data_IF_367017987987
#
_entry.id   IF_367017987987
#
_cell.length_a   1.000
_cell.length_b   1.000
_cell.length_c   1.000
_cell.angle_alpha   90.00
_cell.angle_beta   90.00
_cell.angle_gamma   90.00
#
_symmetry.space_group_name_H-M   'P 1'
#
loop_
_entity.id
_entity.type
_entity.pdbx_description
1 polymer ?
#
# COMPACT_ATOMS: atom_id res chain seq x y z
N UNK A 1 22.93 5.22 17.56
CA UNK A 1 23.62 4.48 16.11
C UNK A 1 23.21 3.32 15.91
N UNK A 2 22.36 2.61 15.08
CA UNK A 2 21.64 1.06 14.80
C UNK A 2 22.55 0.39 14.90
N UNK A 3 22.22 -1.14 15.87
CA UNK A 3 23.21 -2.00 16.45
C UNK A 3 21.69 -3.47 16.32
N UNK A 4 23.12 -4.62 16.03
CA UNK A 4 22.00 -5.84 16.23
C UNK A 4 21.61 -6.00 17.55
N UNK A 5 22.17 -5.85 18.44
CA UNK A 5 21.74 -6.23 20.00
C UNK A 5 20.28 -5.17 20.32
N UNK A 6 20.45 -3.86 19.58
CA UNK A 6 18.89 -3.26 19.48
C UNK A 6 17.91 -3.54 18.75
N UNK A 7 18.29 -4.82 18.13
CA UNK A 7 16.89 -5.30 17.11
C UNK A 7 16.83 -6.16 18.00
N UNK A 8 17.65 -6.98 18.57
CA UNK A 8 17.22 -8.27 19.41
C UNK A 8 16.16 -7.71 21.00
N UNK A 9 16.83 -6.42 21.07
CA UNK A 9 16.20 -5.80 22.67
C UNK A 9 14.63 -5.29 22.02
N UNK A 10 14.92 -5.06 20.78
CA UNK A 10 13.14 -4.86 20.29
C UNK A 10 12.47 -6.07 20.36
N UNK A 11 13.01 -7.41 20.01
CA UNK A 11 12.19 -8.66 19.36
C UNK A 11 11.60 -8.93 20.84
N UNK A 12 12.69 -8.76 21.92
CA UNK A 12 12.67 -8.89 23.45
C UNK A 12 10.80 -7.97 24.09
N UNK A 13 11.26 -6.47 24.06
CA UNK A 13 10.24 -5.56 24.46
C UNK A 13 8.65 -5.76 23.16
N UNK A 14 8.55 -6.46 22.03
CA UNK A 14 8.05 -6.84 21.32
C UNK A 14 6.88 -8.08 21.66
N UNK A 15 7.61 -8.98 22.48
CA UNK A 15 7.01 -10.15 23.01
C UNK A 15 5.56 -10.10 23.79
N UNK A 16 4.26 -10.66 23.34
CA UNK A 16 3.36 -10.16 23.96
C UNK A 16 2.60 -9.26 23.27
N UNK A 17 2.62 -8.36 22.26
CA UNK A 17 2.42 -6.90 22.13
C UNK A 17 2.36 -6.85 20.74
N UNK A 18 3.13 -7.22 19.79
CA UNK A 18 3.38 -7.56 18.16
C UNK A 18 3.34 -9.13 17.82
N UNK A 19 2.29 -9.04 17.17
CA UNK A 19 2.15 -10.31 16.36
C UNK A 19 3.46 -10.89 15.70
N UNK A 20 3.52 -11.99 15.75
CA UNK A 20 4.56 -12.69 14.85
C UNK A 20 3.85 -13.25 14.09
N UNK A 21 4.17 -12.35 13.14
CA UNK A 21 3.38 -12.27 11.34
C UNK A 21 3.90 -13.77 11.08
N UNK A 22 3.21 -13.83 9.91
CA UNK A 22 3.51 -15.84 9.10
C UNK A 22 3.66 -15.25 7.78
N UNK A 23 4.72 -16.18 7.23
CA UNK A 23 5.28 -16.09 6.19
C UNK A 23 4.69 -16.96 5.55
N UNK A 24 3.73 -16.51 4.22
CA UNK A 24 2.68 -17.42 3.59
C UNK A 24 3.29 -17.88 2.00
N UNK A 25 3.33 -18.91 2.00
CA UNK A 25 4.00 -19.16 0.38
C UNK A 25 2.46 -19.26 -0.67
N UNK A 26 3.09 -18.04 -1.49
CA UNK A 26 2.05 -17.95 -2.64
C UNK A 26 2.54 -18.35 -4.18
N UNK A 27 2.56 -19.44 -4.28
CA UNK A 27 3.57 -19.76 -5.15
C UNK A 27 2.10 -19.20 -6.66
N UNK A 28 1.40 -18.86 -6.69
CA UNK A 28 0.42 -18.46 -7.93
C UNK A 28 0.58 -16.66 -8.67
N UNK A 29 1.39 -16.32 -7.74
CA UNK A 29 1.52 -14.73 -7.57
C UNK A 29 2.70 -14.90 -8.82
N UNK A 30 3.97 -15.77 -8.41
CA UNK A 30 5.16 -15.41 -9.46
C UNK A 30 5.92 -17.03 -9.89
N UNK A 31 5.46 -16.95 -10.41
CA UNK A 31 5.36 -18.64 -11.13
C UNK A 31 7.06 -19.02 -12.14
N UNK A 32 7.56 -19.83 -10.96
CA UNK A 32 9.12 -20.16 -11.27
C UNK A 32 10.08 -19.74 -10.17
N UNK A 33 9.11 -19.04 -8.62
CA UNK A 33 9.80 -18.59 -7.61
C UNK A 33 9.43 -18.85 -6.50
N UNK A 34 10.24 -19.43 -5.50
CA UNK A 34 9.35 -19.92 -4.12
C UNK A 34 8.97 -18.72 -3.47
N UNK A 35 7.71 -17.89 -3.74
CA UNK A 35 7.35 -16.71 -3.22
C UNK A 35 7.04 -17.07 -1.84
N UNK A 36 7.36 -16.31 -0.92
CA UNK A 36 6.02 -16.14 0.31
C UNK A 36 5.83 -14.66 0.43
N UNK A 37 4.98 -14.46 1.65
CA UNK A 37 4.15 -13.10 1.96
C UNK A 37 4.46 -13.06 3.17
N UNK A 38 5.81 -12.09 3.78
CA UNK A 38 5.42 -12.02 5.21
C UNK A 38 4.57 -10.94 5.60
N UNK A 39 3.34 -11.36 6.34
CA UNK A 39 2.03 -10.65 6.23
C UNK A 39 1.80 -9.31 7.23
N UNK A 40 2.62 -8.30 7.23
CA UNK A 40 2.56 -7.69 8.32
C UNK A 40 0.59 -6.35 8.37
N UNK A 41 0.44 -6.76 7.17
CA UNK A 41 -0.67 -6.44 7.20
C UNK A 41 -1.97 -7.73 7.88
N UNK A 42 -1.53 -8.14 8.95
CA UNK A 42 -2.30 -8.96 9.81
C UNK A 42 -1.87 -8.60 11.28
N UNK A 43 -0.64 -7.71 11.28
CA UNK A 43 -0.81 -7.03 12.48
C UNK A 43 -1.92 -6.34 13.45
N UNK A 44 -1.67 -6.08 14.90
CA UNK A 44 -2.19 -5.55 15.44
C UNK A 44 -3.11 -4.55 14.93
N UNK A 45 -1.90 -3.78 14.59
CA UNK A 45 -2.93 -2.26 14.32
C UNK A 45 -3.22 -2.61 12.37
N UNK A 46 -3.63 -3.78 12.07
CA UNK A 46 -3.15 -3.86 10.26
C UNK A 46 -1.70 -3.62 9.80
N UNK A 47 -0.94 -3.15 10.43
CA UNK A 47 0.20 -2.93 9.67
C UNK A 47 1.51 -2.72 10.95
N UNK A 48 2.51 -2.83 10.03
CA UNK A 48 4.01 -3.01 11.20
C UNK A 48 4.57 -1.91 11.79
N UNK A 49 3.75 -1.03 11.55
CA UNK A 49 4.06 0.85 12.14
C UNK A 49 4.27 0.49 13.82
N UNK A 50 3.64 -0.79 14.41
CA UNK A 50 2.93 -0.98 15.90
C UNK A 50 4.62 -1.34 16.38
N UNK A 51 5.20 -2.01 15.72
CA UNK A 51 6.99 -2.68 16.18
C UNK A 51 7.63 -1.36 16.61
N UNK A 52 7.80 -0.54 15.49
CA UNK A 52 9.18 0.57 15.91
C UNK A 52 8.50 1.53 16.89
N UNK A 53 7.12 1.79 16.69
CA UNK A 53 6.27 2.74 18.06
C UNK A 53 6.67 2.64 19.60
N UNK A 54 6.25 1.37 19.30
CA UNK A 54 6.42 0.24 21.00
C UNK A 54 7.38 0.50 21.50
N UNK A 55 8.71 -0.21 20.45
CA UNK A 55 10.25 -0.32 21.00
C UNK A 55 10.74 1.31 20.77
N UNK A 56 10.68 2.17 20.33
CA UNK A 56 10.50 3.66 20.45
C UNK A 56 10.19 3.88 21.92
N UNK A 57 9.08 3.64 22.52
CA UNK A 57 8.46 4.18 23.51
C UNK A 57 9.06 3.19 24.84
N UNK A 58 9.54 1.83 24.50
CA UNK A 58 10.15 1.61 26.18
C UNK A 58 11.75 1.93 26.25
N UNK A 59 11.92 2.75 25.16
CA UNK A 59 13.42 3.30 25.21
C UNK A 59 13.67 4.98 25.94
N UNK A 60 12.38 5.33 25.90
CA UNK A 60 12.03 6.72 26.59
C UNK A 60 12.39 6.79 27.69
N UNK A 61 13.21 7.92 28.27
CA UNK A 61 13.25 7.78 29.98
C UNK A 61 11.68 8.32 30.95
N UNK A 62 11.88 7.81 32.48
CA UNK A 62 10.76 8.10 33.09
C UNK A 62 10.02 9.59 32.84
N UNK A 63 11.08 10.33 32.63
CA UNK A 63 10.90 11.93 32.56
C UNK A 63 9.61 12.23 31.26
N UNK A 64 10.71 11.68 30.35
CA UNK A 64 9.73 11.55 28.75
C UNK A 64 8.63 11.09 28.69
N UNK A 65 8.30 9.67 29.44
CA UNK A 65 7.07 9.04 29.79
C UNK A 65 5.85 10.17 30.22
N UNK A 66 6.28 10.81 31.30
CA UNK A 66 5.61 11.58 31.99
C UNK A 66 5.03 12.76 31.70
N UNK A 67 6.01 13.00 30.38
CA UNK A 67 4.99 14.38 29.50
C UNK A 67 4.33 13.33 28.53
N UNK A 68 4.55 12.67 28.00
CA UNK A 68 3.86 11.96 26.63
C UNK A 68 4.85 11.85 25.88
N UNK A 69 3.90 11.68 24.32
CA UNK A 69 4.79 11.58 23.19
C UNK A 69 3.47 12.01 22.34
N UNK A 70 4.01 12.63 20.86
CA UNK A 70 3.19 13.26 19.71
C UNK A 70 4.08 12.88 19.09
N UNK A 71 3.04 12.74 18.22
CA UNK A 71 3.00 12.29 16.44
C UNK A 71 2.43 12.93 15.55
N UNK A 72 2.46 13.09 14.42
CA UNK A 72 1.62 13.73 12.90
C UNK A 72 2.08 12.49 11.71
N UNK A 73 0.66 11.87 12.01
CA UNK A 73 -0.30 10.99 10.53
C UNK A 73 -1.61 10.91 11.12
N UNK A 74 -2.10 10.65 9.91
CA UNK A 74 -2.95 9.98 9.47
C UNK A 74 -3.35 8.82 8.60
N UNK A 75 -2.74 7.79 9.29
CA UNK A 75 -2.59 6.51 8.85
C UNK A 75 -2.00 5.32 9.85
N UNK A 76 -1.21 4.36 9.14
CA UNK A 76 -0.76 3.47 10.06
C UNK A 76 0.10 3.96 10.99
N UNK A 77 0.86 4.86 10.65
CA UNK A 77 2.09 5.54 11.91
C UNK A 77 1.20 6.07 13.50
N UNK A 78 -0.03 6.81 12.86
CA UNK A 78 -0.94 7.29 14.30
C UNK A 78 -1.78 6.13 15.14
N UNK A 79 -1.99 4.99 14.55
CA UNK A 79 -2.85 3.97 14.91
C UNK A 79 -1.67 3.20 16.06
N UNK A 80 -0.08 2.88 14.75
CA UNK A 80 0.91 2.42 15.69
C UNK A 80 1.31 3.29 17.00
N UNK A 81 1.32 4.26 16.77
CA UNK A 81 1.69 5.08 18.54
C UNK A 81 0.68 4.77 19.33
N UNK A 82 -0.62 5.15 19.01
CA UNK A 82 -1.83 5.02 20.30
C UNK A 82 -1.92 3.83 20.36
N UNK A 83 -1.94 2.53 20.07
CA UNK A 83 -1.88 1.27 20.72
C UNK A 83 -0.67 1.14 21.72
N UNK A 84 0.85 1.68 20.85
CA UNK A 84 1.77 1.39 21.56
C UNK A 84 1.79 2.47 22.99
N UNK A 85 1.62 3.35 22.50
CA UNK A 85 1.00 4.44 23.98
C UNK A 85 0.33 3.78 25.17
N UNK A 86 -0.76 3.42 24.79
CA UNK A 86 -2.09 2.71 25.37
C UNK A 86 -1.31 1.36 25.94
N UNK A 87 -0.24 0.60 25.74
CA UNK A 87 0.07 -0.46 25.84
C UNK A 87 1.21 -1.04 26.96
N UNK A 88 2.46 0.77 27.08
CA UNK A 88 2.91 1.46 27.87
C UNK A 88 2.45 2.20 28.94
N UNK A 89 1.17 2.36 28.93
CA UNK A 89 0.48 3.71 30.12
C UNK A 89 0.93 5.16 29.49
N UNK A 90 1.61 5.61 28.60
CA UNK A 90 1.83 7.07 27.81
C UNK A 90 0.39 7.72 27.51
N UNK A 91 0.47 9.26 27.64
CA UNK A 91 -0.41 9.94 26.93
C UNK A 91 -0.04 10.05 25.77
N UNK A 92 -0.33 9.95 24.70
CA UNK A 92 -0.37 10.07 23.75
C UNK A 92 -1.56 11.35 22.79
N UNK A 93 -0.20 12.36 21.73
CA UNK A 93 -1.40 12.65 20.95
C UNK A 93 -0.80 13.24 19.49
N UNK A 94 -1.97 12.87 19.08
CA UNK A 94 -2.07 12.44 17.41
C UNK A 94 -2.29 13.75 16.66
N UNK A 95 -1.83 14.70 16.10
CA UNK A 95 -1.73 15.48 15.20
C UNK A 95 -2.40 14.96 13.84
N UNK A 96 -3.50 15.03 13.39
CA UNK A 96 -3.83 15.17 11.51
C UNK A 96 -4.89 16.17 10.99
N UNK A 97 -4.87 16.31 9.70
CA UNK A 97 -5.59 17.54 9.02
C UNK A 97 -6.59 17.34 9.18
N UNK A 98 -7.58 18.52 9.21
CA UNK A 98 -9.02 18.20 9.38
C UNK A 98 -9.73 17.37 8.88
N UNK A 99 -9.33 17.47 7.21
CA UNK A 99 -10.10 16.58 6.22
C UNK A 99 -9.42 15.16 6.05
N UNK A 100 -8.88 14.47 7.01
CA UNK A 100 -8.10 13.38 7.46
C UNK A 100 -9.68 12.30 7.62
N UNK A 101 -9.85 10.45 7.07
CA UNK A 101 -11.06 9.78 6.82
C UNK A 101 -11.74 9.90 8.25
N UNK A 102 -12.90 9.62 8.64
CA UNK A 102 -13.24 9.75 9.66
C UNK A 102 -13.12 8.50 10.25
N UNK A 103 -12.21 7.12 9.55
CA UNK A 103 -12.58 5.88 9.81
C UNK A 103 -11.20 6.14 10.59
N UNK A 104 -10.33 6.53 10.27
CA UNK A 104 -8.61 6.71 10.72
C UNK A 104 -8.78 7.31 11.53
N UNK A 105 -9.68 8.53 11.94
CA UNK A 105 -9.49 9.32 13.48
C UNK A 105 -10.06 8.51 14.60
N UNK A 106 -11.13 7.81 14.05
CA UNK A 106 -11.71 7.15 15.15
C UNK A 106 -11.33 5.73 15.02
N UNK A 107 -10.62 5.29 14.28
CA UNK A 107 -9.47 3.87 14.69
C UNK A 107 -8.53 4.76 15.96
N UNK A 108 -7.51 6.01 15.34
CA UNK A 108 -6.93 6.30 16.36
C UNK A 108 -7.61 6.37 17.70
N UNK A 109 -8.34 7.43 17.98
CA UNK A 109 -9.22 7.44 19.17
C UNK A 109 -9.33 6.41 19.90
N UNK A 110 -9.71 5.16 19.04
CA UNK A 110 -10.08 3.53 19.54
C UNK A 110 -9.28 2.74 20.74
N UNK A 111 -7.64 3.44 20.37
CA UNK A 111 -7.03 3.06 21.10
C UNK A 111 -6.35 3.98 22.14
N UNK A 112 -7.10 4.80 22.60
CA UNK A 112 -6.77 5.68 23.66
C UNK A 112 -6.29 7.43 23.24
N UNK A 113 -5.99 7.41 22.36
CA UNK A 113 -4.41 8.57 22.26
C UNK A 113 -5.74 9.31 21.41
N UNK A 114 -5.22 10.86 22.43
CA UNK A 114 -5.39 12.72 22.03
C UNK A 114 -5.53 12.60 20.75
N UNK A 115 -6.67 12.96 19.66
CA UNK A 115 -6.83 13.71 18.37
C UNK A 115 -7.01 15.13 18.34
N UNK A 116 -5.45 16.00 17.71
CA UNK A 116 -5.47 17.36 17.29
C UNK A 116 -5.78 17.31 15.73
N UNK A 117 -6.97 18.06 15.72
CA UNK A 117 -7.10 17.84 14.48
C UNK A 117 -6.85 19.33 13.84
N UNK A 118 -6.01 19.25 12.85
CA UNK A 118 -5.37 20.64 12.22
C UNK A 118 -6.06 21.31 10.83
N UNK A 119 -6.14 22.27 10.52
CA UNK A 119 -6.83 22.71 9.54
C UNK A 119 -5.51 23.16 8.63
N UNK A 120 -5.99 22.38 7.17
CA UNK A 120 -5.15 22.52 6.09
C UNK A 120 -4.61 21.31 5.47
N UNK A 121 -3.20 21.08 5.34
CA UNK A 121 -2.83 19.60 4.88
C UNK A 121 -1.69 19.50 5.77
N UNK A 122 -1.30 18.39 5.42
CA UNK A 122 -0.28 17.37 6.55
C UNK A 122 0.85 18.33 6.64
N UNK A 123 1.54 18.77 6.03
CA UNK A 123 2.56 19.96 6.50
C UNK A 123 2.53 20.84 7.58
N UNK A 124 1.17 21.85 7.53
CA UNK A 124 0.29 22.10 8.67
C UNK A 124 0.23 21.15 10.05
N UNK A 125 -0.22 20.03 10.30
CA UNK A 125 -0.25 19.10 10.88
C UNK A 125 1.45 18.72 11.93
N UNK A 126 1.98 18.76 10.68
CA UNK A 126 3.36 18.92 10.94
C UNK A 126 4.17 19.55 12.01
N UNK A 127 3.70 20.78 11.40
CA UNK A 127 3.90 21.63 12.33
C UNK A 127 3.51 22.59 13.49
N UNK A 128 2.10 21.80 13.72
CA UNK A 128 1.02 22.03 15.17
C UNK A 128 1.75 21.04 16.11
N UNK A 129 2.30 19.84 15.73
CA UNK A 129 2.98 18.82 16.36
C UNK A 129 4.20 19.29 16.74
N UNK A 130 5.08 19.27 15.75
CA UNK A 130 6.64 20.41 16.30
C UNK A 130 6.06 21.34 17.57
N UNK A 131 5.00 22.60 17.17
CA UNK A 131 5.07 23.48 18.13
C UNK A 131 4.22 22.68 19.74
N UNK A 132 3.46 22.17 19.64
CA UNK A 132 2.75 21.19 20.91
C UNK A 132 3.80 20.42 21.42
N UNK A 133 5.17 19.93 20.62
CA UNK A 133 6.20 19.40 21.33
C UNK A 133 6.76 20.30 22.21
N UNK A 134 7.26 21.29 21.60
CA UNK A 134 8.39 22.49 22.05
C UNK A 134 7.28 23.30 23.16
N UNK A 135 6.09 23.15 23.16
CA UNK A 135 5.51 24.31 24.36
C UNK A 135 4.96 23.20 25.29
N UNK A 136 4.65 21.56 24.96
CA UNK A 136 4.60 20.70 26.20
C UNK A 136 5.59 19.63 26.45
N UNK A 137 6.86 19.80 26.22
CA UNK A 137 7.84 18.75 26.02
C UNK A 137 7.49 17.57 25.88
N UNK A 138 6.75 17.07 24.72
CA UNK A 138 6.38 15.96 24.22
C UNK A 138 7.32 15.43 23.73
N UNK A 139 7.42 13.83 24.09
CA UNK A 139 9.00 13.03 22.93
C UNK A 139 8.11 13.14 21.80
N UNK A 140 8.91 13.74 20.38
CA UNK A 140 8.26 13.44 19.41
C UNK A 140 8.47 11.97 18.14
N UNK A 141 7.22 11.31 18.10
CA UNK A 141 7.65 9.71 17.41
C UNK A 141 7.46 9.74 16.42
N UNK A 142 8.88 10.01 15.42
CA UNK A 142 9.03 10.07 13.78
C UNK A 142 8.54 9.19 13.42
N UNK A 143 8.04 8.89 12.27
CA UNK A 143 7.48 7.53 11.49
C UNK A 143 8.33 7.17 11.01
N UNK A 144 9.37 7.20 10.60
CA UNK A 144 10.82 6.55 9.77
C UNK A 144 12.44 7.02 10.30
N UNK A 145 12.58 8.20 10.86
CA UNK A 145 13.88 8.45 10.66
C UNK A 145 14.25 8.59 12.24
N UNK A 146 14.33 7.40 13.40
CA UNK A 146 14.44 7.42 14.30
C UNK A 146 15.21 6.06 14.35
N UNK A 147 16.52 5.73 15.39
CA UNK A 147 17.03 4.60 15.38
C UNK A 147 16.26 3.22 16.11
N UNK A 148 15.76 3.73 17.18
CA UNK A 148 14.71 2.95 18.06
C UNK A 148 13.21 2.43 17.23
N UNK A 149 12.97 3.55 16.21
CA UNK A 149 12.05 2.94 15.20
C UNK A 149 12.35 1.86 14.21
N UNK A 150 13.72 2.33 13.66
CA UNK A 150 14.02 1.57 12.80
C UNK A 150 14.53 0.50 13.58
N UNK A 151 15.13 0.26 14.49
CA UNK A 151 15.15 -1.27 15.12
C UNK A 151 14.10 -1.95 15.51
N UNK A 152 13.32 -1.43 16.32
CA UNK A 152 11.79 -2.13 16.05
C UNK A 152 11.15 -2.97 14.80
N UNK A 153 11.13 -2.06 13.69
CA UNK A 153 11.12 -2.39 12.64
C UNK A 153 12.14 -3.40 11.86
N UNK A 154 13.09 -3.82 11.77
CA UNK A 154 14.37 -4.97 11.59
C UNK A 154 13.76 -6.22 12.61
N UNK A 155 13.08 -6.15 13.96
CA UNK A 155 12.29 -7.31 14.35
C UNK A 155 11.60 -8.22 13.57
N UNK A 156 11.10 -7.89 12.28
CA UNK A 156 10.75 -8.31 11.00
C UNK A 156 11.97 -9.29 10.69
N UNK A 157 13.14 -8.97 10.48
CA UNK A 157 13.84 -9.96 9.51
C UNK A 157 14.31 -10.79 10.52
N UNK A 158 14.31 -10.68 11.84
CA UNK A 158 14.52 -11.67 12.86
C UNK A 158 13.84 -13.01 12.24
N UNK A 159 12.19 -12.71 12.11
CA UNK A 159 11.00 -13.84 12.15
C UNK A 159 11.06 -13.88 10.81
N UNK A 160 11.34 -13.55 9.60
CA UNK A 160 11.73 -13.97 8.50
C UNK A 160 12.67 -15.16 8.54
N UNK A 161 13.98 -14.65 8.91
CA UNK A 161 15.11 -15.89 8.88
C UNK A 161 15.10 -16.71 9.63
N UNK A 162 13.79 -16.67 11.08
CA UNK A 162 13.25 -17.82 11.53
C UNK A 162 12.33 -18.97 10.86
N UNK A 163 11.42 -18.18 10.24
CA UNK A 163 10.32 -18.99 9.41
C UNK A 163 10.98 -19.56 7.99
N UNK A 164 12.43 -18.80 7.46
CA UNK A 164 12.76 -19.12 6.16
C UNK A 164 14.42 -19.03 6.07
N UNK A 165 15.05 -19.89 7.18
CA UNK A 165 16.84 -19.67 7.10
C UNK A 165 17.36 -19.55 5.66
N UNK A 166 16.61 -19.95 4.56
CA UNK A 166 17.35 -19.91 3.32
C UNK A 166 16.62 -19.21 2.50
N UNK A 167 15.83 -18.07 2.89
CA UNK A 167 15.66 -17.16 1.74
C UNK A 167 16.79 -16.50 0.99
N UNK A 168 16.29 -16.21 -0.36
CA UNK A 168 17.42 -15.49 -1.38
C UNK A 168 17.30 -14.38 -1.25
N UNK A 169 15.83 -13.34 -1.22
CA UNK A 169 15.44 -12.24 -1.68
C UNK A 169 14.79 -11.85 -0.66
N UNK A 170 14.24 -10.64 -0.52
CA UNK A 170 13.43 -10.26 0.18
C UNK A 170 12.94 -8.54 -0.59
N UNK A 171 12.30 -8.24 -0.56
CA UNK A 171 11.52 -7.10 -1.33
C UNK A 171 10.52 -6.28 -0.12
N UNK A 172 10.80 -5.29 -0.26
CA UNK A 172 10.26 -4.31 1.27
C UNK A 172 10.09 -2.93 0.83
N UNK A 173 8.65 -2.44 0.94
CA UNK A 173 7.99 -1.03 0.65
C UNK A 173 9.19 -0.17 0.77
N UNK A 174 9.21 1.11 0.38
CA UNK A 174 10.09 2.09 0.64
C UNK A 174 9.00 3.29 0.96
N UNK A 175 8.71 4.10 1.98
CA UNK A 175 8.50 5.21 1.43
C UNK A 175 9.50 6.37 2.11
N UNK A 176 9.60 6.65 3.33
CA UNK A 176 10.91 7.56 4.57
C UNK A 176 11.68 6.96 4.70
N UNK A 177 11.31 5.11 4.44
CA UNK A 177 13.02 4.35 4.56
C UNK A 177 13.13 3.21 5.63
N UNK A 178 12.40 3.73 6.74
CA UNK A 178 11.87 3.16 8.07
C UNK A 178 12.13 1.45 7.99
N UNK A 179 11.40 1.20 7.46
CA UNK A 179 10.58 -0.35 7.12
C UNK A 179 11.99 -0.92 6.80
N UNK A 180 12.16 -0.26 5.23
CA UNK A 180 13.83 -0.96 4.46
C UNK A 180 14.73 -1.08 5.46
N UNK A 181 15.07 -0.24 5.64
CA UNK A 181 16.55 0.16 6.62
C UNK A 181 16.33 -0.80 7.95
N UNK A 182 15.62 -0.73 8.60
CA UNK A 182 15.44 -1.72 9.73
C UNK A 182 16.12 -3.58 9.18
N UNK A 183 14.59 -3.79 7.88
CA UNK A 183 15.19 -5.03 7.82
C UNK A 183 16.20 -5.06 6.96
N UNK A 184 17.04 -4.71 6.02
CA UNK A 184 18.29 -4.23 5.22
C UNK A 184 19.57 -4.67 5.96
N UNK A 185 19.44 -3.64 6.74
CA UNK A 185 20.49 -3.61 7.97
C UNK A 185 20.46 -5.32 8.85
N UNK A 186 19.30 -5.52 9.63
CA UNK A 186 19.33 -6.82 10.22
C UNK A 186 19.66 -7.94 9.59
N UNK A 187 19.19 -8.51 8.35
CA UNK A 187 19.56 -9.06 7.28
C UNK A 187 21.02 -9.21 7.02
N UNK A 188 21.47 -7.98 6.25
CA UNK A 188 22.83 -8.39 5.77
C UNK A 188 23.68 -7.99 6.57
N UNK A 189 23.78 -8.18 8.14
CA UNK A 189 24.38 -8.42 9.24
C UNK A 189 24.34 -9.74 9.36
N UNK A 190 23.08 -10.25 9.67
CA UNK A 190 23.08 -11.54 9.94
C UNK A 190 23.41 -12.87 8.93
N UNK A 191 22.84 -12.06 7.50
CA UNK A 191 23.17 -13.30 6.28
C UNK A 191 23.44 -12.00 4.92
N UNK A 192 25.30 -12.09 5.19
CA UNK A 192 24.49 -10.77 3.99
C UNK A 192 24.49 -11.24 2.39
N UNK A 193 24.64 -12.63 2.05
CA UNK A 193 24.77 -13.14 1.08
C UNK A 193 22.76 -12.90 0.36
N UNK A 194 21.58 -12.88 1.30
CA UNK A 194 20.24 -12.17 1.04
C UNK A 194 20.66 -10.76 0.45
N UNK A 195 19.73 -11.13 -1.09
CA UNK A 195 19.19 -9.84 -1.79
C UNK A 195 18.33 -8.83 -1.10
N UNK A 196 18.27 -7.89 -1.21
CA UNK A 196 17.27 -7.17 -0.25
C UNK A 196 17.06 -5.43 -1.65
N UNK A 197 15.82 -5.84 -1.80
CA UNK A 197 15.22 -5.06 -2.73
C UNK A 197 14.27 -4.06 -2.68
N UNK A 198 14.32 -2.21 -2.64
CA UNK A 198 13.17 -1.63 -2.28
C UNK A 198 12.38 -1.50 -2.94
N UNK A 199 11.20 -1.51 -3.14
CA UNK A 199 10.09 -0.85 -3.59
C UNK A 199 9.45 0.28 -3.58
N UNK A 200 9.38 1.22 -4.46
CA UNK A 200 8.66 2.55 -4.61
C UNK A 200 7.70 2.64 -5.08
N UNK A 201 6.88 3.44 -4.68
CA UNK A 201 6.03 4.02 -6.03
C UNK A 201 6.06 4.60 -6.97
N UNK A 202 6.49 4.34 -8.60
CA UNK A 202 6.42 5.56 -9.35
C UNK A 202 6.25 6.81 -9.09
N UNK A 203 5.05 7.07 -8.49
CA UNK A 203 4.68 8.48 -8.21
C UNK A 203 5.25 9.38 -6.89
N UNK A 204 5.65 8.59 -6.46
CA UNK A 204 6.76 8.75 -5.61
C UNK A 204 8.16 8.43 -4.97
N UNK A 205 9.18 8.10 -5.91
CA UNK A 205 10.27 7.91 -5.79
C UNK A 205 11.03 8.35 -4.69
N UNK A 206 11.31 8.68 -3.93
CA UNK A 206 11.88 9.93 -3.05
C UNK A 206 13.27 9.27 -2.84
N UNK A 207 13.45 7.89 -2.27
CA UNK A 207 14.68 7.04 -2.22
C UNK A 207 15.66 6.61 -3.16
N UNK A 208 14.70 6.29 -4.38
CA UNK A 208 15.53 5.83 -5.89
C UNK A 208 16.00 7.57 -6.21
N UNK A 209 15.29 8.22 -6.36
CA UNK A 209 15.82 9.73 -6.82
C UNK A 209 17.16 10.24 -5.70
N UNK A 210 16.64 10.09 -4.72
CA UNK A 210 18.28 10.64 -3.26
C UNK A 210 19.09 9.90 -3.81
N UNK A 211 19.36 8.30 -3.83
CA UNK A 211 20.36 7.60 -4.13
C UNK A 211 21.15 7.47 -5.30
N UNK A 212 20.33 8.02 -6.63
CA UNK A 212 21.05 8.10 -8.02
C UNK A 212 21.40 9.60 -8.04
N UNK A 213 21.11 10.38 -7.65
CA UNK A 213 21.40 12.15 -7.05
C UNK A 213 23.00 12.13 -5.94
N UNK A 214 22.97 11.34 -5.37
CA UNK A 214 23.56 11.35 -4.13
C UNK A 214 23.09 12.67 -3.29
N UNK A 215 22.16 12.84 -3.18
CA UNK A 215 21.42 14.46 -2.28
C UNK A 215 20.21 13.89 -2.05
N UNK A 216 19.88 14.30 -0.85
CA UNK A 216 18.16 14.40 -0.23
C UNK A 216 17.52 15.70 -0.47
N UNK A 217 16.95 15.29 -1.40
CA UNK A 217 16.37 16.62 -2.52
C UNK A 217 14.64 16.09 -1.73
N UNK A 218 13.89 17.27 -2.03
CA UNK A 218 12.77 16.84 -1.96
C UNK A 218 11.57 16.72 -3.02
N UNK A 219 10.97 15.83 -3.42
CA UNK A 219 10.49 16.19 -4.41
C UNK A 219 9.49 17.02 -4.52
N UNK A 220 8.77 17.44 -5.89
CA UNK A 220 8.41 18.52 -6.06
C UNK A 220 6.76 17.98 -5.30
N UNK A 221 5.79 17.07 -6.17
CA UNK A 221 5.21 16.16 -5.96
C UNK A 221 4.92 14.98 -5.66
N UNK A 222 4.07 14.23 -5.37
CA UNK A 222 3.45 12.83 -4.88
C UNK A 222 2.21 12.62 -5.27
N UNK A 223 1.91 11.72 -5.87
CA UNK A 223 0.90 11.19 -6.38
C UNK A 223 0.99 9.34 -7.09
N UNK A 224 0.08 9.00 -5.82
CA UNK A 224 -0.21 7.22 -5.71
C UNK A 224 -1.19 6.94 -4.94
N UNK A 225 -1.65 5.93 -5.29
CA UNK A 225 -2.79 5.32 -3.94
C UNK A 225 -2.12 4.56 -3.01
N UNK A 226 -0.99 4.05 -3.01
CA UNK A 226 -0.32 4.20 -2.28
C UNK A 226 0.05 5.03 -0.79
N UNK A 227 -0.54 5.79 -0.26
CA UNK A 227 -0.89 6.49 0.73
C UNK A 227 0.56 6.57 1.35
N UNK A 228 0.06 5.45 2.28
CA UNK A 228 1.54 4.43 3.46
C UNK A 228 2.59 4.97 2.99
N UNK A 229 3.39 5.17 1.74
CA UNK A 229 4.49 5.51 1.04
C UNK A 229 4.72 6.92 0.25
N UNK A 230 3.58 7.87 0.64
CA UNK A 230 3.42 8.81 -0.22
C UNK A 230 4.40 9.68 0.28
N UNK A 231 5.89 9.90 0.04
CA UNK A 231 6.97 10.23 1.13
C UNK A 231 7.75 11.71 -0.09
N UNK A 232 8.04 12.58 0.26
CA UNK A 232 8.51 13.72 -0.35
C UNK A 232 9.95 13.68 -0.31
N UNK A 233 10.24 13.60 0.56
CA UNK A 233 11.91 12.99 1.25
C UNK A 233 11.88 11.86 2.05
N UNK A 234 13.11 11.30 1.96
CA UNK A 234 13.92 10.22 2.62
C UNK A 234 14.65 10.79 4.03
N UNK A 235 14.46 10.16 4.85
CA UNK A 235 15.32 10.35 6.26
C UNK A 235 17.36 10.27 5.59
N UNK A 236 17.57 11.48 6.53
CA UNK A 236 19.22 11.14 6.67
C UNK A 236 19.97 10.13 7.00
N UNK A 237 19.10 9.07 8.32
CA UNK A 237 19.32 8.15 8.84
C UNK A 237 18.97 6.95 7.98
N UNK A 238 17.77 7.18 7.43
CA UNK A 238 17.23 5.84 6.39
C UNK A 238 18.13 5.92 5.30
N UNK A 239 18.29 7.44 4.56
CA UNK A 239 19.03 7.46 3.38
C UNK A 239 20.58 6.40 3.56
N UNK A 240 21.32 6.94 4.61
CA UNK A 240 22.24 6.21 4.59
C UNK A 240 22.14 5.12 4.72
N UNK A 241 21.57 4.03 5.78
CA UNK A 241 21.23 2.94 5.42
C UNK A 241 21.05 2.18 4.65
N UNK A 242 19.86 2.84 3.95
CA UNK A 242 19.63 2.60 2.46
C UNK A 242 20.65 2.33 1.19
N UNK A 243 21.61 3.47 1.29
CA UNK A 243 23.01 2.96 0.64
C UNK A 243 23.89 2.54 1.41
N UNK A 244 23.91 1.89 1.84
CA UNK A 244 24.97 0.43 2.24
C UNK A 244 24.40 -0.82 2.07
N UNK A 245 23.27 -1.02 2.48
CA UNK A 245 22.20 -2.07 2.73
C UNK A 245 21.63 -2.74 1.70
N UNK A 246 20.81 -2.01 0.89
CA UNK A 246 19.73 -1.73 0.14
C UNK A 246 20.69 -2.64 -1.67
N UNK A 247 20.16 -3.46 -2.11
CA UNK A 247 20.89 -3.91 -3.49
C UNK A 247 20.24 -2.97 -4.49
N UNK A 248 19.20 -3.20 -4.65
CA UNK A 248 18.25 -2.12 -5.88
C UNK A 248 17.12 -1.71 -5.29
N UNK A 249 16.48 -0.59 -5.60
CA UNK A 249 15.00 -0.48 -5.76
C UNK A 249 14.80 -0.02 -6.86
N UNK A 250 13.48 -0.44 -7.24
CA UNK A 250 12.71 -0.32 -8.32
C UNK A 250 11.36 0.02 -8.36
N UNK A 251 10.45 0.87 -8.86
CA UNK A 251 9.60 1.26 -8.80
C UNK A 251 7.78 0.73 -9.51
N UNK A 252 6.60 0.80 -9.03
CA UNK A 252 5.76 0.04 -9.65
C UNK A 252 4.81 1.48 -9.54
N UNK A 253 3.99 0.91 -10.78
CA UNK A 253 2.60 2.07 -10.95
C UNK A 253 1.64 1.75 -9.75
N UNK A 254 0.69 2.85 -10.30
CA UNK A 254 -0.97 2.23 -9.68
C UNK A 254 -1.56 1.44 -9.99
N UNK A 255 -1.58 1.24 -11.22
CA UNK A 255 -2.27 -0.18 -12.12
C UNK A 255 -1.52 -1.56 -11.67
N UNK A 256 -0.13 -1.55 -11.15
CA UNK A 256 0.47 -2.67 -11.27
C UNK A 256 0.29 -3.23 -9.72
N UNK A 257 0.22 -2.07 -8.78
CA UNK A 257 -0.34 -1.73 -7.35
C UNK A 257 -1.46 -2.40 -7.04
N UNK A 258 -2.69 -1.89 -8.29
CA UNK A 258 -3.84 -2.14 -7.94
C UNK A 258 -4.17 -3.82 -8.55
N UNK A 259 -3.69 -3.81 -9.56
CA UNK A 259 -3.38 -5.67 -9.73
C UNK A 259 -2.94 -6.49 -8.77
N UNK A 260 -2.12 -5.75 -8.06
CA UNK A 260 -1.16 -6.72 -7.00
C UNK A 260 -2.80 -6.97 -5.78
N UNK A 261 -3.17 -5.97 -5.44
CA UNK A 261 -3.97 -5.68 -4.42
C UNK A 261 -5.51 -6.74 -4.21
N UNK A 262 -5.41 -6.61 -6.15
CA UNK A 262 -6.39 -7.95 -6.74
C UNK A 262 -6.41 -8.94 -6.57
N UNK A 263 -5.12 -9.75 -6.81
CA UNK A 263 -4.43 -10.54 -6.98
C UNK A 263 -4.29 -11.51 -5.67
N UNK A 264 -3.59 -10.49 -4.87
CA UNK A 264 -3.87 -10.99 -3.48
C UNK A 264 -5.31 -11.23 -2.62
N UNK A 265 -5.73 -10.14 -2.80
CA UNK A 265 -7.80 -11.18 -2.38
C UNK A 265 -7.68 -12.23 -3.28
N UNK A 266 -7.51 -12.68 -4.18
CA UNK A 266 -8.13 -14.02 -5.19
C UNK A 266 -7.27 -14.55 -4.90
N UNK A 267 -6.11 -14.47 -5.02
CA UNK A 267 -5.24 -15.85 -4.89
C UNK A 267 -4.83 -16.28 -3.25
N UNK A 268 -5.12 -15.66 -2.36
CA UNK A 268 -4.42 -15.46 -0.63
C UNK A 268 -5.10 -15.05 0.35
N UNK A 269 -6.40 -14.38 -0.28
CA UNK A 269 -7.77 -13.95 0.83
C UNK A 269 -6.81 -12.97 1.46
N UNK A 270 -5.70 -12.48 1.29
CA UNK A 270 -5.16 -11.11 1.72
C UNK A 270 -5.81 -9.56 1.39
N UNK A 271 -6.22 -9.11 1.90
CA UNK A 271 -6.41 -7.54 2.44
C UNK A 271 -4.93 -6.41 2.20
N UNK A 272 -4.34 -6.29 1.17
CA UNK A 272 -3.46 -4.81 1.58
C UNK A 272 -3.98 -3.73 1.17
N UNK A 273 -3.14 -2.44 1.49
CA UNK A 273 -3.48 -1.37 1.25
C UNK A 273 -2.67 -1.42 -0.18
N UNK A 274 -2.12 -0.46 -0.69
CA UNK A 274 -1.57 0.11 -1.85
C UNK A 274 0.16 0.33 -1.50
N UNK A 275 0.52 1.25 -0.03
CA UNK A 275 1.34 0.85 0.85
C UNK A 275 1.74 -1.10 0.53
N UNK A 276 1.12 -1.61 1.28
CA UNK A 276 1.34 -2.77 1.38
C UNK A 276 1.44 -4.12 0.60
N UNK A 277 1.06 -3.32 -1.05
CA UNK A 277 0.76 -4.56 -2.03
C UNK A 277 2.32 -3.90 -2.99
N UNK A 278 2.85 -3.04 -3.17
CA UNK A 278 4.10 -2.98 -3.90
C UNK A 278 5.08 -3.75 -3.51
N UNK A 279 5.34 -4.35 -2.67
CA UNK A 279 6.89 -5.57 -3.02
C UNK A 279 6.04 -6.34 -3.98
N UNK A 280 4.77 -7.09 -3.20
CA UNK A 280 3.96 -8.24 -4.11
C UNK A 280 3.91 -7.52 -6.22
N UNK A 281 3.77 -6.22 -6.15
CA UNK A 281 3.43 -5.91 -7.30
C UNK A 281 4.98 -5.75 -7.91
N UNK A 282 6.35 -5.83 -7.41
CA UNK A 282 7.77 -5.75 -8.28
C UNK A 282 7.48 -7.61 -8.25
N UNK A 283 7.21 -8.43 -7.32
CA UNK A 283 7.15 -9.67 -7.98
C UNK A 283 6.25 -10.39 -9.26
N UNK A 284 4.94 -9.30 -9.57
CA UNK A 284 3.97 -9.89 -9.98
C UNK A 284 4.30 -9.61 -11.53
N UNK A 285 5.19 -8.64 -11.54
CA UNK A 285 5.37 -7.99 -12.90
C UNK A 285 7.01 -7.78 -13.18
N UNK A 286 7.45 -8.96 -12.17
CA UNK A 286 8.80 -8.96 -12.85
C UNK A 286 10.10 -7.90 -12.44
N UNK A 287 9.70 -7.03 -12.00
CA UNK A 287 10.52 -5.65 -12.01
C UNK A 287 11.56 -6.27 -11.70
N UNK A 288 12.43 -7.59 -10.74
CA UNK A 288 13.37 -7.96 -10.39
C UNK A 288 13.51 -9.31 -10.87
N UNK A 289 14.84 -10.24 -10.74
CA UNK A 289 15.45 -11.32 -11.22
C UNK A 289 14.94 -11.96 -10.07
N UNK A 290 13.60 -13.05 -10.09
CA UNK A 290 13.22 -13.96 -8.87
C UNK A 290 13.22 -15.56 -9.34
N UNK A 291 13.29 -15.37 -10.36
CA UNK A 291 13.19 -17.34 -10.67
C UNK A 291 14.55 -18.13 -10.57
N UNK A 292 13.84 -19.12 -9.82
CA UNK A 292 14.89 -20.28 -9.42
C UNK A 292 15.02 -19.61 -7.84
N UNK A 293 14.29 -18.27 -7.23
CA UNK A 293 14.87 -18.00 -5.75
C UNK A 293 13.45 -18.25 -4.76
N UNK A 294 14.07 -18.36 -3.54
CA UNK A 294 13.28 -18.52 -2.23
C UNK A 294 13.14 -16.98 -1.75
N UNK A 295 12.13 -16.46 -2.14
CA UNK A 295 11.91 -14.90 -2.18
C UNK A 295 10.11 -14.76 -1.02
N UNK A 296 10.74 -13.26 -0.20
CA UNK A 296 10.13 -13.12 0.38
C UNK A 296 9.59 -11.46 -0.07
N UNK A 297 8.53 -11.13 -0.02
CA UNK A 297 7.60 -9.96 -0.23
C UNK A 297 6.64 -9.40 0.73
N UNK A 298 7.33 -8.13 1.60
CA UNK A 298 6.60 -7.74 2.90
C UNK A 298 5.27 -6.95 2.32
N UNK A 299 4.42 -7.56 2.72
CA UNK A 299 3.09 -6.63 3.19
C UNK A 299 2.71 -6.06 3.85
N UNK A 300 3.50 -5.05 3.96
CA UNK A 300 3.73 -3.93 5.00
C UNK A 300 1.79 -3.64 5.92
N UNK A 301 0.91 -3.47 5.31
CA UNK A 301 0.11 -2.80 5.67
C UNK A 301 -1.50 -3.61 4.82
N UNK A 302 -2.45 -2.73 5.86
CA UNK A 302 -4.09 -3.68 5.23
C UNK A 302 -4.88 -3.02 5.48
N UNK A 303 -4.76 -1.29 5.99
CA UNK A 303 -5.35 -0.43 6.25
C UNK A 303 -5.63 0.41 5.50
N UNK A 304 -6.81 -0.20 3.55
CA UNK A 304 -7.02 0.56 2.66
C UNK A 304 -8.92 1.13 2.94
N UNK A 305 -8.77 2.38 2.64
CA UNK A 305 -10.07 2.98 2.70
C UNK A 305 -11.09 1.70 1.88
N UNK A 306 -12.18 1.48 1.93
CA UNK A 306 -13.13 0.30 1.03
C UNK A 306 -13.59 1.52 -0.04
N UNK A 307 -13.62 2.66 -0.05
CA UNK A 307 -13.65 3.44 -1.54
C UNK A 307 -12.78 3.36 -2.21
N UNK A 308 -11.30 3.45 -1.79
CA UNK A 308 -10.14 3.05 -2.79
C UNK A 308 -10.19 1.96 -2.96
N UNK A 309 -10.84 0.67 -2.12
CA UNK A 309 -11.05 -0.97 -2.47
C UNK A 309 -11.59 -0.68 -3.46
N UNK A 310 -12.72 0.04 -3.38
CA UNK A 310 -13.60 -0.46 -4.57
C UNK A 310 -13.29 0.03 -5.95
N UNK A 311 -12.47 0.82 -6.07
CA UNK A 311 -11.98 2.22 -7.11
C UNK A 311 -10.97 0.77 -7.79
N UNK A 312 -10.21 -0.03 -6.91
CA UNK A 312 -9.11 -0.51 -7.53
C UNK A 312 -9.67 -2.21 -7.70
N UNK A 313 -10.45 -2.74 -6.86
CA UNK A 313 -11.49 -3.72 -7.69
C UNK A 313 -12.10 -3.55 -8.92
N UNK A 314 -12.39 -2.34 -9.08
CA UNK A 314 -13.53 -2.05 -10.67
C UNK A 314 -12.22 -1.82 -11.85
N UNK A 315 -11.31 -0.66 -11.44
CA UNK A 315 -9.65 -1.08 -12.28
C UNK A 315 -9.97 -2.69 -12.70
N UNK A 316 -9.45 -2.97 -11.77
CA UNK A 316 -8.51 -4.53 -11.84
C UNK A 316 -10.05 -5.64 -12.93
N UNK A 317 -10.97 -5.30 -12.50
CA UNK A 317 -11.94 -6.16 -13.47
C UNK A 317 -12.08 -5.42 -15.09
N UNK A 318 -11.52 -4.33 -15.09
CA UNK A 318 -11.73 -3.69 -16.43
C UNK A 318 -10.29 -3.87 -16.96
N UNK A 319 -9.10 -4.12 -16.31
CA UNK A 319 -8.10 -4.05 -17.07
C UNK A 319 -7.88 -5.70 -16.82
N UNK A 320 -8.28 -6.84 -16.59
CA UNK A 320 -8.42 -7.79 -17.00
C UNK A 320 -9.44 -8.55 -17.79
N UNK A 321 -10.30 -7.50 -18.57
CA UNK A 321 -11.31 -7.96 -19.64
C UNK A 321 -12.57 -8.50 -18.80
N UNK A 322 -12.76 -8.31 -17.54
CA UNK A 322 -13.53 -9.03 -16.31
C UNK A 322 -14.75 -7.91 -16.33
N UNK A 323 -14.64 -6.74 -17.03
CA UNK A 323 -15.94 -6.00 -16.96
C UNK A 323 -15.27 -5.31 -18.08
N UNK A 324 -16.21 -4.51 -18.93
CA UNK A 324 -15.96 -3.87 -20.20
C UNK A 324 -17.23 -2.80 -20.25
N UNK A 325 -17.27 -1.38 -20.77
CA UNK A 325 -18.03 -0.56 -21.27
C UNK A 325 -18.13 -0.46 -22.85
N UNK A 326 -19.26 -0.63 -23.38
CA UNK A 326 -19.31 -0.81 -24.94
C UNK A 326 -20.15 0.68 -25.32
N UNK A 327 -20.05 1.67 -26.23
CA UNK A 327 -20.72 2.47 -26.79
C UNK A 327 -21.16 2.05 -28.72
N UNK A 328 -22.78 2.14 -28.32
CA UNK A 328 -23.00 1.13 -29.33
C UNK A 328 -24.60 2.69 -30.23
N UNK A 329 -23.87 2.32 -31.10
CA UNK A 329 -25.24 3.78 -31.78
C UNK A 329 -25.89 2.98 -32.84
N UNK A 330 -27.29 3.46 -32.31
CA UNK A 330 -28.69 3.25 -32.82
C UNK A 330 -29.49 3.97 -33.55
N UNK A 331 -30.28 3.72 -33.63
CA UNK A 331 -31.62 4.27 -34.59
C UNK A 331 -32.58 4.54 -33.07
N UNK A 332 -33.04 5.52 -32.88
CA UNK A 332 -34.00 5.58 -32.18
C UNK A 332 -35.32 5.33 -32.22
N UNK A 333 -35.39 3.96 -32.11
CA UNK A 333 -36.85 2.85 -32.10
C UNK A 333 -37.26 2.08 -31.48
N UNK A 334 -38.17 1.56 -30.90
CA UNK A 334 -38.73 0.59 -30.22
C UNK A 334 -37.99 -0.62 -30.56
N UNK A 335 -37.59 -1.16 -29.27
CA UNK A 335 -36.80 -3.02 -29.58
C UNK A 335 -35.19 -3.03 -30.07
N UNK A 336 -34.68 -2.02 -30.29
CA UNK A 336 -33.25 -1.77 -30.48
C UNK A 336 -32.58 -2.26 -29.01
N UNK A 337 -33.26 -1.66 -27.86
CA UNK A 337 -32.38 -2.39 -26.75
C UNK A 337 -32.56 -3.44 -26.39
N UNK A 338 -33.73 -3.96 -26.75
CA UNK A 338 -33.68 -5.59 -26.49
C UNK A 338 -33.14 -6.25 -27.55
N UNK A 339 -32.64 -5.94 -28.97
CA UNK A 339 -31.97 -6.49 -29.35
C UNK A 339 -30.43 -6.73 -29.02
N UNK A 340 -29.88 -5.48 -28.97
CA UNK A 340 -28.65 -5.75 -28.29
C UNK A 340 -28.43 -5.96 -26.91
N UNK A 341 -29.70 -6.04 -25.97
CA UNK A 341 -29.44 -6.87 -24.55
C UNK A 341 -29.13 -8.40 -24.90
N UNK A 342 -30.26 -9.01 -25.77
CA UNK A 342 -30.78 -10.21 -26.08
C UNK A 342 -28.79 -10.80 -27.01
N UNK A 343 -28.40 -10.08 -27.84
CA UNK A 343 -27.20 -10.71 -28.25
C UNK A 343 -26.33 -11.24 -27.36
N UNK A 344 -26.38 -9.88 -26.52
CA UNK A 344 -25.42 -9.70 -25.18
C UNK A 344 -25.25 -11.05 -24.13
N UNK A 345 -26.83 -11.16 -24.12
CA UNK A 345 -27.18 -12.24 -22.54
C UNK A 345 -27.11 -13.98 -23.77
N UNK A 346 -27.44 -14.03 -25.02
CA UNK A 346 -26.76 -15.07 -25.42
C UNK A 346 -25.50 -15.66 -25.60
N UNK A 347 -24.69 -14.62 -25.63
CA UNK A 347 -23.14 -14.62 -25.31
C UNK A 347 -22.85 -14.81 -24.46
N UNK A 348 -23.56 -14.85 -23.51
CA UNK A 348 -23.48 -14.92 -22.01
C UNK A 348 -22.72 -14.08 -20.89
N UNK A 349 -22.95 -12.77 -21.92
CA UNK A 349 -22.79 -11.73 -21.09
C UNK A 349 -23.65 -11.11 -19.76
N UNK A 350 -23.42 -10.72 -18.91
CA UNK A 350 -24.10 -9.89 -18.04
C UNK A 350 -23.87 -8.69 -17.75
N UNK A 351 -25.37 -7.67 -17.78
CA UNK A 351 -25.15 -6.02 -18.34
C UNK A 351 -25.30 -5.57 -16.79
N UNK A 352 -24.39 -4.77 -16.03
CA UNK A 352 -24.75 -3.86 -15.31
C UNK A 352 -25.10 -2.64 -15.13
N UNK A 353 -25.08 -2.67 -16.36
CA UNK A 353 -25.62 -0.72 -16.36
C UNK A 353 -25.85 -0.41 -18.04
N UNK A 354 -27.25 0.53 -18.06
CA UNK A 354 -27.64 0.86 -19.35
C UNK A 354 -27.80 2.48 -19.29
N UNK A 355 -26.97 3.42 -20.14
CA UNK A 355 -27.66 4.53 -20.25
C UNK A 355 -28.13 4.60 -22.04
N UNK A 356 -29.19 5.14 -22.39
CA UNK A 356 -29.46 5.45 -23.26
C UNK A 356 -29.46 6.83 -23.65
N UNK A 357 -28.59 7.60 -24.17
CA UNK A 357 -28.56 9.28 -24.92
C UNK A 357 -28.87 9.17 -25.99
N UNK A 358 -29.88 10.47 -26.35
CA UNK A 358 -30.35 10.48 -27.34
C UNK A 358 -29.81 11.91 -27.64
N UNK A 359 -29.21 12.73 -27.33
CA UNK A 359 -28.20 14.23 -27.96
C UNK A 359 -27.13 13.79 -27.32
N UNK A 360 -25.97 13.52 -28.67
CA UNK A 360 -24.95 13.78 -28.31
C UNK A 360 -23.93 14.67 -29.47
N UNK A 361 -23.12 15.50 -29.24
CA UNK A 361 -22.73 16.26 -30.54
C UNK A 361 -22.23 15.08 -31.30
N UNK A 362 -22.82 15.53 -32.78
CA UNK A 362 -22.47 14.49 -34.02
C UNK A 362 -23.03 13.23 -33.88
N UNK A 363 -24.43 12.80 -33.45
CA UNK A 363 -25.30 11.84 -33.26
C UNK A 363 -26.02 12.69 -34.77
N UNK A 364 -26.72 11.70 -35.45
CA UNK A 364 -28.13 11.43 -36.48
C UNK A 364 -29.21 12.06 -35.89
N UNK A 365 -30.26 13.20 -35.73
CA UNK A 365 -31.32 13.80 -35.49
C UNK A 365 -32.06 12.32 -35.12
N UNK A 366 -31.92 10.98 -35.55
CA UNK A 366 -32.78 9.99 -35.79
C UNK A 366 -31.92 8.81 -34.74
N UNK A 367 -30.71 9.56 -34.33
CA UNK A 367 -29.73 8.22 -33.33
C UNK A 367 -29.67 8.38 -32.16
N UNK A 368 -29.37 7.52 -31.61
CA UNK A 368 -29.13 7.38 -30.25
C UNK A 368 -27.78 6.62 -29.30
N UNK A 369 -27.06 6.86 -28.74
CA UNK A 369 -25.70 6.30 -28.22
C UNK A 369 -26.39 5.66 -26.94
N UNK A 370 -26.39 4.45 -27.45
CA UNK A 370 -25.95 2.87 -25.99
C UNK A 370 -24.65 2.84 -25.37
N UNK A 371 -24.85 3.36 -23.98
CA UNK A 371 -23.68 3.01 -23.39
C UNK A 371 -24.02 1.74 -22.47
N UNK A 372 -23.39 0.81 -22.42
CA UNK A 372 -23.84 0.01 -21.68
C UNK A 372 -22.41 -0.86 -20.85
N UNK A 373 -22.98 -1.33 -19.56
CA UNK A 373 -21.45 -2.05 -18.95
C UNK A 373 -21.38 -3.25 -18.56
N UNK A 374 -20.94 -4.01 -18.78
CA UNK A 374 -20.69 -5.55 -19.07
C UNK A 374 -20.07 -6.29 -18.12
N UNK A 375 -20.24 -7.30 -17.15
CA UNK A 375 -19.18 -8.12 -16.73
C UNK A 375 -19.24 -9.04 -17.42
N UNK A 376 -17.81 -9.70 -18.34
CA UNK A 376 -17.21 -10.55 -19.01
C UNK A 376 -16.64 -11.54 -18.34
N UNK A 377 -15.94 -12.42 -19.07
CA UNK A 377 -14.76 -13.49 -18.36
C UNK A 377 -14.11 -13.33 -18.41
N UNK A 378 -13.21 -12.46 -19.38
CA UNK A 378 -12.00 -12.10 -19.85
C UNK A 378 -12.04 -11.19 -21.48
N UNK A 379 -10.96 -10.97 -21.78
CA UNK A 379 -10.65 -9.93 -22.67
C UNK A 379 -11.40 -10.98 -24.86
N UNK A 380 -11.02 -11.78 -24.68
CA UNK A 380 -11.71 -12.84 -25.80
C UNK A 380 -13.39 -13.04 -26.11
N UNK A 381 -13.63 -12.90 -24.58
CA UNK A 381 -15.07 -12.95 -24.63
C UNK A 381 -15.64 -12.05 -25.10
N UNK A 382 -15.06 -10.47 -24.75
CA UNK A 382 -15.58 -9.14 -24.75
C UNK A 382 -15.46 -8.98 -26.33
N UNK A 383 -14.50 -9.48 -27.04
CA UNK A 383 -14.18 -9.38 -28.48
C UNK A 383 -15.55 -9.94 -29.36
N UNK A 384 -15.93 -11.73 -28.75
CA UNK A 384 -16.84 -12.83 -29.02
C UNK A 384 -18.06 -11.32 -29.03
N UNK A 385 -18.76 -10.89 -28.25
CA UNK A 385 -19.71 -10.07 -28.24
C UNK A 385 -19.96 -8.97 -28.81
N UNK A 386 -18.71 -8.27 -28.91
CA UNK A 386 -18.47 -6.97 -29.89
C UNK A 386 -19.12 -7.73 -31.60
N UNK A 387 -18.06 -8.81 -31.45
CA UNK A 387 -18.17 -9.42 -33.35
C UNK A 387 -19.81 -9.89 -33.19
N UNK A 388 -20.09 -10.25 -32.34
CA UNK A 388 -21.55 -11.03 -32.97
C UNK A 388 -22.92 -9.73 -32.87
N UNK A 389 -22.17 -9.16 -32.14
CA UNK A 389 -23.33 -7.14 -32.11
C UNK A 389 -23.07 -7.13 -34.06
N UNK A 390 -21.95 -6.42 -34.16
CA UNK A 390 -21.26 -6.33 -35.60
C UNK A 390 -22.22 -7.57 -36.06
N UNK A 391 -22.40 -8.31 -36.67
CA UNK A 391 -23.10 -9.54 -37.40
C UNK A 391 -24.13 -9.36 -37.36
N UNK A 392 -24.92 -8.79 -36.12
CA UNK A 392 -26.30 -8.49 -36.44
C UNK A 392 -26.43 -6.98 -36.51
N UNK A 393 -25.47 -6.21 -36.90
CA UNK A 393 -25.59 -4.92 -37.87
C UNK A 393 -25.34 -3.78 -37.14
N UNK A 394 -25.45 -3.86 -35.81
CA UNK A 394 -25.28 -2.82 -34.91
C UNK A 394 -23.60 -2.43 -34.60
N UNK A 395 -23.75 -1.06 -34.96
CA UNK A 395 -22.54 -0.09 -34.63
C UNK A 395 -21.69 0.10 -33.30
N UNK A 396 -20.82 -0.11 -33.11
CA UNK A 396 -19.42 0.11 -31.91
C UNK A 396 -18.99 1.19 -32.25
N UNK A 397 -19.21 2.14 -31.22
CA UNK A 397 -18.45 3.58 -31.29
C UNK A 397 -17.13 3.57 -30.23
N UNK A 398 -16.30 3.76 -30.68
CA UNK A 398 -14.78 3.74 -29.77
C UNK A 398 -14.83 4.76 -28.96
#
# INVERSE_FOLDING_TARGET
MLTIEKVYDAQKALTGVARKTDAIYAPKLCPGTELYLKTENLQVTGSFKLRGAYYKMTCLSEEERARGVIACSAGNHAQGVALAAQKNGIKAVICLPDGAPISKVEATKSYGAEVCLVEGVYDDAYQKALQLRDEKGYSFLHPFNDVDVIAGQGTIALEILEQLPEVDAVLVPIGGGGLISGIAYTLKTLKPSIKIYGVEAKGAPCMKNALEHGSLEKLPSVSTIADGIAVKQPGDLTYDICSKYVDEIVTVTDDEISAAILALMETQKLVAEGAGAVSVAAALFNKVDLKGKKAVCVVSGGNIDVTILSRVINRGLLMSGRSCELHIELLDRPGQLKGVTQIIADQGGNVTSVRHERASEGSDVNGCCLRIVLETRNFEHIEQIKKALQEKGFKLID
#
